data_IF_981695713627
#
_entry.id   IF_981695713627
#
_cell.length_a   1.000
_cell.length_b   1.000
_cell.length_c   1.000
_cell.angle_alpha   90.00
_cell.angle_beta   90.00
_cell.angle_gamma   90.00
#
_symmetry.space_group_name_H-M   'P 1'
#
loop_
_entity.id
_entity.type
_entity.pdbx_description
1 polymer ?
#
# COMPACT_ATOMS: atom_id res chain seq x y z
N UNK A 1 -3.86 -12.29 -7.45
CA UNK A 1 -2.55 -11.74 -7.01
C UNK A 1 -1.91 -10.57 -6.88
N UNK A 2 -1.75 -10.27 -5.74
CA UNK A 2 -1.53 -8.56 -5.30
C UNK A 2 -0.01 -8.48 -6.12
N UNK A 3 0.47 -7.63 -7.04
CA UNK A 3 1.63 -7.36 -7.08
C UNK A 3 2.05 -5.95 -6.73
N UNK A 4 3.47 -6.16 -6.27
CA UNK A 4 4.14 -4.46 -5.53
C UNK A 4 4.47 -4.38 -7.09
N UNK A 5 4.16 -2.59 -7.46
CA UNK A 5 4.94 -2.35 -8.55
C UNK A 5 6.32 -1.37 -8.32
N UNK A 6 6.90 -1.98 -9.25
CA UNK A 6 8.66 -1.54 -9.59
C UNK A 6 9.26 -0.04 -9.16
N UNK A 7 10.10 0.19 -8.28
CA UNK A 7 10.31 0.91 -7.70
C UNK A 7 10.71 2.15 -8.21
N UNK A 8 11.43 1.69 -9.62
CA UNK A 8 11.49 2.71 -10.47
C UNK A 8 10.00 3.95 -10.97
N UNK A 9 9.41 3.56 -10.63
CA UNK A 9 7.83 4.12 -11.01
C UNK A 9 7.62 4.99 -9.87
N UNK A 10 8.01 4.28 -8.63
CA UNK A 10 7.61 4.85 -7.28
C UNK A 10 8.41 5.64 -6.24
N UNK A 11 9.57 5.76 -7.13
CA UNK A 11 10.88 6.10 -6.26
C UNK A 11 10.86 7.74 -6.82
N UNK A 12 10.58 8.87 -6.33
CA UNK A 12 11.40 10.42 -6.40
C UNK A 12 12.70 10.15 -6.38
N UNK A 13 13.44 10.18 -5.69
CA UNK A 13 14.52 10.17 -5.92
C UNK A 13 15.14 9.31 -5.06
N UNK A 14 16.14 8.30 -5.76
CA UNK A 14 17.35 7.50 -5.08
C UNK A 14 17.74 7.71 -4.00
N UNK A 15 17.27 6.69 -3.12
CA UNK A 15 18.20 7.11 -1.60
C UNK A 15 20.06 7.29 -1.69
N UNK A 16 20.25 7.65 -0.94
CA UNK A 16 21.86 7.70 -0.71
C UNK A 16 21.91 6.54 -0.15
N UNK A 17 22.02 5.01 -1.02
CA UNK A 17 22.80 3.78 -0.41
C UNK A 17 23.15 3.20 -1.83
N UNK A 18 24.32 2.66 -1.38
CA UNK A 18 25.11 1.95 -2.58
C UNK A 18 24.52 0.71 -3.31
N UNK A 19 23.36 0.26 -2.56
CA UNK A 19 22.53 -0.28 -4.23
C UNK A 19 22.21 0.21 -5.39
N UNK A 20 21.95 1.45 -4.96
CA UNK A 20 21.96 2.19 -6.49
C UNK A 20 22.94 3.01 -7.38
N UNK A 21 24.35 2.53 -6.76
CA UNK A 21 25.64 2.97 -7.72
C UNK A 21 25.49 4.49 -8.09
N UNK A 22 25.97 4.86 -9.33
CA UNK A 22 26.02 5.87 -9.79
C UNK A 22 24.36 6.69 -9.26
N UNK A 23 22.66 5.90 -9.40
CA UNK A 23 22.38 7.00 -8.85
C UNK A 23 21.82 6.80 -8.06
N UNK A 24 22.83 6.96 -6.68
CA UNK A 24 22.50 7.17 -5.30
C UNK A 24 22.49 8.91 -5.18
N UNK A 25 20.91 8.98 -4.55
CA UNK A 25 21.38 10.55 -4.28
C UNK A 25 20.30 11.74 -5.53
N UNK A 26 20.30 10.88 -6.68
CA UNK A 26 19.96 11.31 -7.52
C UNK A 26 18.34 11.48 -8.13
N UNK A 27 17.95 12.74 -8.40
CA UNK A 27 16.03 12.33 -8.99
C UNK A 27 16.19 11.24 -9.69
N UNK A 28 14.90 10.70 -9.85
CA UNK A 28 14.62 9.52 -11.03
C UNK A 28 13.76 9.97 -12.35
N UNK A 29 14.48 10.32 -13.27
CA UNK A 29 13.32 10.62 -14.38
C UNK A 29 11.81 9.48 -14.58
N UNK A 30 12.09 8.82 -14.03
CA UNK A 30 11.25 7.72 -14.75
C UNK A 30 10.15 7.15 -13.39
N UNK A 31 9.91 8.57 -12.95
CA UNK A 31 8.74 8.32 -11.56
C UNK A 31 7.80 8.88 -11.71
N UNK A 32 6.62 8.00 -11.63
CA UNK A 32 5.35 8.05 -11.97
C UNK A 32 5.44 8.48 -13.81
N UNK A 33 6.29 7.59 -14.55
CA UNK A 33 6.37 7.31 -16.00
C UNK A 33 5.41 6.16 -15.74
N UNK A 34 4.03 6.76 -17.19
CA UNK A 34 2.85 6.10 -17.48
C UNK A 34 3.53 5.34 -18.99
N UNK A 35 4.03 5.91 -19.62
CA UNK A 35 4.37 5.46 -20.82
C UNK A 35 4.86 3.75 -20.76
N UNK A 36 6.41 4.36 -19.28
CA UNK A 36 7.39 2.93 -19.05
C UNK A 36 6.53 2.28 -18.22
N UNK A 37 5.85 2.40 -17.22
CA UNK A 37 4.55 1.24 -16.69
C UNK A 37 3.77 0.20 -17.75
N UNK A 38 3.25 1.22 -18.69
CA UNK A 38 1.91 0.75 -19.50
C UNK A 38 2.94 -0.23 -20.83
N UNK A 39 4.47 -0.32 -20.78
CA UNK A 39 4.98 -1.02 -21.91
C UNK A 39 6.03 -2.01 -21.27
N UNK A 40 6.89 -1.60 -19.98
CA UNK A 40 7.30 -2.83 -19.33
C UNK A 40 6.48 -3.76 -18.33
N UNK A 41 4.95 -3.57 -17.94
CA UNK A 41 4.17 -3.84 -16.91
C UNK A 41 3.09 -4.47 -18.04
N UNK A 42 1.94 -3.38 -18.15
CA UNK A 42 0.72 -3.64 -18.63
C UNK A 42 0.35 -4.34 -19.71
N UNK A 43 1.20 -4.04 -21.01
CA UNK A 43 1.05 -4.24 -21.88
C UNK A 43 1.56 -6.08 -22.25
N UNK A 44 2.72 -6.39 -21.07
CA UNK A 44 3.00 -8.26 -21.08
C UNK A 44 1.96 -8.87 -20.16
N UNK A 45 1.25 -8.23 -19.56
CA UNK A 45 -0.17 -8.82 -18.78
C UNK A 45 -1.16 -9.24 -19.29
N UNK A 46 -1.42 -8.02 -20.62
CA UNK A 46 -2.81 -8.52 -21.55
C UNK A 46 -2.01 -8.97 -21.95
N UNK A 47 -1.05 -9.37 -22.90
CA UNK A 47 -0.62 -10.48 -24.19
C UNK A 47 -0.63 -11.58 -23.01
N UNK A 48 -0.48 -12.22 -21.92
CA UNK A 48 -0.44 -12.84 -21.21
C UNK A 48 -2.40 -13.40 -20.64
N UNK A 49 -2.91 -12.73 -20.85
CA UNK A 49 -4.25 -12.49 -20.22
C UNK A 49 -4.41 -12.33 -18.82
N UNK A 50 -3.53 -11.74 -18.49
CA UNK A 50 -3.50 -11.79 -16.65
C UNK A 50 -4.68 -11.37 -16.71
N UNK A 51 -5.45 -10.04 -17.09
CA UNK A 51 -6.26 -9.02 -16.40
C UNK A 51 -7.54 -9.92 -15.44
N UNK A 52 -8.01 -11.02 -15.51
CA UNK A 52 -9.32 -11.85 -14.38
C UNK A 52 -8.60 -12.02 -13.54
N UNK A 53 -7.38 -12.69 -13.38
CA UNK A 53 -6.64 -13.26 -12.49
C UNK A 53 -5.29 -12.22 -11.55
N UNK A 54 -5.34 -10.76 -12.09
CA UNK A 54 -4.55 -9.95 -11.43
C UNK A 54 -5.30 -9.25 -10.32
N UNK A 55 -4.76 -9.02 -8.97
CA UNK A 55 -5.39 -8.24 -8.03
C UNK A 55 -4.77 -6.84 -8.48
N UNK A 56 -5.04 -6.29 -7.14
CA UNK A 56 -4.53 -4.57 -7.54
C UNK A 56 -2.90 -4.88 -7.82
N UNK A 57 -2.07 -3.61 -8.78
CA UNK A 57 -1.08 -3.59 -8.49
C UNK A 57 -0.81 -2.55 -7.34
N UNK A 58 0.24 -2.43 -6.63
CA UNK A 58 0.18 -1.44 -5.22
C UNK A 58 1.82 -0.43 -5.65
N UNK A 59 1.29 0.42 -6.18
CA UNK A 59 2.40 1.86 -5.85
C UNK A 59 2.48 2.49 -4.58
N UNK A 60 3.86 1.32 -4.14
CA UNK A 60 4.48 1.74 -2.79
C UNK A 60 5.38 2.88 -3.08
N UNK A 61 4.83 4.49 -2.36
CA UNK A 61 5.47 5.41 -1.77
C UNK A 61 6.43 5.59 -0.76
N UNK A 62 7.72 5.41 -1.25
CA UNK A 62 8.52 5.98 -0.07
C UNK A 62 8.30 7.18 0.24
N UNK A 63 8.98 7.60 1.96
CA UNK A 63 8.94 9.22 2.13
C UNK A 63 9.37 9.70 1.36
N UNK A 64 9.28 11.22 0.76
CA UNK A 64 9.73 12.01 0.00
C UNK A 64 9.34 13.51 0.28
N UNK A 65 10.19 14.45 -0.45
CA UNK A 65 10.17 15.48 -0.33
C UNK A 65 9.29 16.61 -1.03
N UNK A 66 8.53 16.32 -2.08
CA UNK A 66 7.53 16.80 -2.77
C UNK A 66 6.18 17.25 -1.91
N UNK A 67 5.83 18.66 -2.92
CA UNK A 67 4.89 19.45 -2.00
C UNK A 67 3.92 18.31 -2.51
N UNK A 68 2.58 18.59 -1.37
CA UNK A 68 1.03 17.83 -1.63
C UNK A 68 0.36 17.80 -2.83
N UNK A 69 0.51 19.25 -3.71
CA UNK A 69 0.36 19.93 -4.15
C UNK A 69 0.73 19.44 -5.90
N UNK A 70 1.73 18.83 -5.56
CA UNK A 70 3.07 18.92 -6.80
C UNK A 70 2.79 17.13 -6.58
N UNK A 71 2.69 15.93 -5.94
CA UNK A 71 2.61 14.85 -5.41
C UNK A 71 1.03 14.65 -6.22
N UNK A 72 0.35 15.06 -5.70
CA UNK A 72 -1.46 15.13 -6.43
C UNK A 72 -1.77 14.86 -7.28
N UNK A 73 -0.82 16.38 -7.62
CA UNK A 73 -0.96 16.49 -9.31
C UNK A 73 -0.22 15.16 -10.32
N UNK A 74 1.12 14.95 -9.75
CA UNK A 74 1.74 13.73 -10.45
C UNK A 74 0.96 12.75 -10.56
N UNK A 75 -0.05 12.64 -9.39
CA UNK A 75 -0.82 11.34 -9.17
C UNK A 75 -1.94 10.69 -10.26
N UNK A 76 -2.40 12.42 -10.75
CA UNK A 76 -3.64 12.36 -11.20
C UNK A 76 -3.16 12.62 -12.66
N UNK A 77 -2.39 12.83 -13.48
CA UNK A 77 -1.65 12.69 -14.34
C UNK A 77 -1.06 11.20 -14.79
N UNK A 78 -0.40 10.85 -13.72
CA UNK A 78 -0.18 9.30 -14.17
C UNK A 78 -1.83 8.46 -14.41
N UNK A 79 -2.26 8.41 -12.95
CA UNK A 79 -3.17 7.69 -13.24
C UNK A 79 -4.69 7.74 -14.37
N UNK A 80 -4.50 8.86 -14.86
CA UNK A 80 -5.15 9.35 -15.89
C UNK A 80 -4.82 8.72 -17.09
N UNK A 81 -3.41 8.62 -17.85
CA UNK A 81 -3.21 7.49 -18.45
C UNK A 81 -3.00 5.94 -18.64
N UNK A 82 -3.38 5.74 -17.40
CA UNK A 82 -3.90 4.47 -17.36
C UNK A 82 -5.35 3.38 -17.39
N UNK A 83 -5.25 2.32 -18.49
CA UNK A 83 -6.36 1.79 -18.27
C UNK A 83 -7.00 1.15 -17.39
N UNK A 84 -8.27 1.08 -17.77
CA UNK A 84 -9.42 0.65 -16.50
C UNK A 84 -9.26 -0.88 -16.45
N UNK A 85 -8.31 -1.17 -16.92
CA UNK A 85 -8.63 -3.37 -17.16
C UNK A 85 -8.06 -3.50 -15.87
N UNK A 86 -7.22 -2.85 -15.20
CA UNK A 86 -6.20 -3.40 -14.20
C UNK A 86 -7.18 -2.91 -12.66
N UNK A 87 -6.23 -3.56 -11.54
CA UNK A 87 -7.18 -2.49 -10.41
C UNK A 87 -5.87 -1.97 -10.34
N UNK A 88 -5.80 -0.78 -9.12
CA UNK A 88 -4.87 0.20 -8.75
C UNK A 88 -4.76 0.58 -7.20
N UNK A 89 -3.78 0.24 -5.98
CA UNK A 89 -3.75 0.45 -5.11
C UNK A 89 -2.50 1.84 -4.93
N UNK A 90 -2.93 2.52 -4.25
CA UNK A 90 -1.08 3.46 -3.30
C UNK A 90 -1.29 3.28 -2.02
N UNK A 91 -0.09 3.10 -1.44
CA UNK A 91 0.29 3.05 -0.50
C UNK A 91 2.27 4.26 -0.40
N UNK A 92 1.19 4.89 0.49
CA UNK A 92 1.74 6.36 1.09
C UNK A 92 2.82 6.34 2.37
N UNK A 93 4.26 6.41 2.65
CA UNK A 93 4.95 6.52 3.66
C UNK A 93 5.22 8.16 4.42
N UNK A 94 4.12 8.93 3.83
CA UNK A 94 4.20 10.26 4.49
C UNK A 94 2.67 10.54 4.72
N UNK A 95 2.47 10.26 6.26
CA UNK A 95 1.44 10.46 6.68
C UNK A 95 0.75 11.93 6.85
N UNK A 96 1.23 13.47 6.46
CA UNK A 96 0.65 14.09 6.48
C UNK A 96 0.26 14.39 4.46
N UNK A 97 0.54 13.73 3.84
CA UNK A 97 -0.60 13.42 2.65
C UNK A 97 -1.57 12.89 2.47
N UNK A 98 -2.30 12.26 3.57
CA UNK A 98 -3.97 11.64 3.96
C UNK A 98 -4.58 12.54 4.30
N UNK A 99 -5.34 12.82 3.09
CA UNK A 99 -6.67 13.99 3.06
C UNK A 99 -7.54 13.82 2.19
N UNK A 100 -8.59 14.84 2.47
CA UNK A 100 -9.49 15.01 1.14
C UNK A 100 -8.80 15.07 0.06
N UNK A 101 -7.82 16.23 -0.32
CA UNK A 101 -7.21 15.99 -1.90
C UNK A 101 -6.52 15.21 -2.11
N UNK A 102 -5.71 14.12 -1.47
CA UNK A 102 -5.55 13.20 -1.95
C UNK A 102 -6.40 11.85 -2.26
N UNK A 103 -7.78 11.78 -1.35
CA UNK A 103 -8.55 11.03 -1.86
C UNK A 103 -9.37 11.61 -3.11
N UNK A 104 -9.92 12.65 -3.18
CA UNK A 104 -10.60 13.36 -4.66
C UNK A 104 -9.73 12.70 -5.91
N UNK A 105 -8.09 12.70 -5.96
CA UNK A 105 -7.47 11.99 -7.01
C UNK A 105 -7.58 10.58 -6.79
N UNK A 106 -7.73 9.77 -5.90
CA UNK A 106 -7.77 8.83 -5.72
C UNK A 106 -9.21 7.93 -6.48
N UNK A 107 -10.10 8.95 -5.91
CA UNK A 107 -11.62 8.54 -6.21
C UNK A 107 -12.00 8.69 -7.87
N UNK A 108 -11.19 10.05 -8.26
CA UNK A 108 -11.13 10.36 -9.88
C UNK A 108 -10.86 8.98 -10.69
N UNK A 109 -10.05 7.81 -10.37
CA UNK A 109 -9.61 7.19 -11.07
C UNK A 109 -9.68 5.75 -10.62
N UNK A 110 -10.47 5.73 -9.72
CA UNK A 110 -10.76 4.35 -8.76
C UNK A 110 -9.91 3.70 -8.18
N UNK A 111 -8.69 4.16 -7.40
CA UNK A 111 -7.54 3.89 -7.12
C UNK A 111 -7.67 4.00 -5.94
N UNK A 112 -7.58 2.24 -4.90
CA UNK A 112 -7.80 2.38 -3.51
C UNK A 112 -6.45 2.91 -3.35
N UNK A 113 -7.02 3.56 -1.93
CA UNK A 113 -5.92 3.40 -0.62
C UNK A 113 -5.45 2.25 -0.05
N UNK A 114 -4.01 1.85 -0.36
CA UNK A 114 -3.42 0.94 0.97
C UNK A 114 -3.36 1.41 2.77
N UNK A 115 -4.58 1.41 3.09
CA UNK A 115 -4.10 1.13 4.94
C UNK A 115 -3.19 0.62 5.36
N UNK A 116 -2.21 0.87 5.79
CA UNK A 116 -0.87 0.41 5.74
C UNK A 116 -0.03 0.61 7.23
N UNK A 117 -0.51 -0.55 8.27
CA UNK A 117 0.17 -0.39 9.26
C UNK A 117 1.87 -0.55 9.49
N UNK A 118 2.47 1.01 9.31
CA UNK A 118 3.74 0.58 9.38
C UNK A 118 4.44 1.60 10.42
N UNK A 119 5.69 1.77 10.97
CA UNK A 119 6.32 2.32 12.27
C UNK A 119 5.67 3.97 12.19
N UNK A 120 6.11 4.59 11.25
CA UNK A 120 5.48 5.98 11.18
C UNK A 120 4.41 6.29 10.74
N UNK A 121 3.42 5.75 10.45
CA UNK A 121 1.89 5.77 9.71
C UNK A 121 1.33 6.11 10.97
N UNK A 122 -0.34 6.68 11.14
CA UNK A 122 -1.16 6.82 11.71
C UNK A 122 -1.85 5.27 12.05
N UNK A 123 -2.01 4.97 12.84
CA UNK A 123 -3.46 3.48 12.91
C UNK A 123 -3.95 3.49 11.61
N UNK A 124 -4.98 2.05 11.69
CA UNK A 124 -5.36 2.03 10.58
C UNK A 124 -7.08 2.85 10.38
N UNK A 125 -7.21 2.65 11.63
CA UNK A 125 -8.79 3.65 12.39
C UNK A 125 -8.13 5.23 11.79
N UNK A 126 -7.52 5.72 12.29
CA UNK A 126 -6.95 6.94 11.80
C UNK A 126 -6.72 7.43 10.44
N UNK A 127 -6.18 6.34 9.78
CA UNK A 127 -6.17 6.61 8.23
C UNK A 127 -7.58 7.05 7.30
N UNK A 128 -8.61 5.97 8.03
CA UNK A 128 -9.78 5.87 7.39
C UNK A 128 -10.37 7.11 7.82
N UNK A 129 -10.52 7.68 8.86
CA UNK A 129 -10.87 8.99 9.74
C UNK A 129 -10.46 10.28 8.88
N UNK A 130 -9.37 10.17 8.33
CA UNK A 130 -8.71 10.98 7.11
C UNK A 130 -8.78 11.21 5.86
N UNK A 131 -9.19 9.66 5.53
CA UNK A 131 -9.70 9.52 4.40
C UNK A 131 -11.24 8.94 4.01
N UNK A 132 -11.97 9.62 5.10
CA UNK A 132 -13.34 9.24 5.31
C UNK A 132 -14.20 8.41 5.02
N UNK A 133 -13.86 6.98 4.03
CA UNK A 133 -14.54 6.63 2.87
C UNK A 133 -13.29 5.88 2.20
N UNK A 134 -13.60 4.41 1.35
CA UNK A 134 -12.93 3.76 0.33
C UNK A 134 -12.77 4.33 -1.05
N UNK A 135 -11.93 4.50 -1.80
CA UNK A 135 -12.09 5.07 -2.92
C UNK A 135 -11.81 4.50 -4.65
N UNK A 136 -12.41 2.93 -3.89
CA UNK A 136 -11.81 2.05 -5.32
C UNK A 136 -13.50 0.87 -4.75
N UNK A 137 -13.94 0.21 -5.26
CA UNK A 137 -14.09 -1.10 -5.52
C UNK A 137 -14.07 -2.23 -4.83
N UNK A 138 -12.69 -1.77 -4.14
CA UNK A 138 -11.97 -2.94 -3.29
C UNK A 138 -11.12 -2.12 -2.43
N UNK A 139 -10.76 -2.95 -1.63
CA UNK A 139 -9.74 -2.31 -0.46
C UNK A 139 -8.34 -2.64 -0.10
N UNK A 140 -7.29 -2.14 0.31
CA UNK A 140 -5.96 -3.49 0.30
C UNK A 140 -5.27 -2.65 2.24
N UNK A 141 -5.70 -3.98 3.07
CA UNK A 141 -4.38 -3.60 4.46
C UNK A 141 -3.42 -4.12 3.95
N UNK A 142 -2.70 -3.29 4.68
CA UNK A 142 -1.03 -3.79 4.41
C UNK A 142 -0.26 -4.02 6.08
N UNK A 143 -0.60 -5.02 6.84
CA UNK A 143 0.17 -5.00 8.01
C UNK A 143 1.95 -5.65 8.09
N UNK A 144 2.53 -4.69 8.02
CA UNK A 144 3.76 -4.45 8.09
C UNK A 144 5.13 -4.24 9.22
N UNK A 145 4.40 -3.70 9.61
CA UNK A 145 5.15 -3.35 11.39
C UNK A 145 4.87 -3.28 12.26
N UNK A 146 4.62 -3.11 13.74
CA UNK A 146 4.39 -2.04 14.67
C UNK A 146 4.47 -0.40 14.93
N UNK A 147 3.86 -0.22 15.14
CA UNK A 147 3.93 1.34 14.97
C UNK A 147 4.90 1.51 16.04
N UNK A 148 5.73 3.03 15.97
CA UNK A 148 6.20 3.41 16.53
C UNK A 148 7.88 2.40 16.97
N UNK A 149 7.73 1.69 15.63
CA UNK A 149 9.09 0.63 15.57
C UNK A 149 10.06 0.73 14.82
N UNK A 150 11.47 0.81 14.81
CA UNK A 150 12.03 0.76 13.39
C UNK A 150 11.88 -0.52 12.88
N UNK A 151 11.93 -0.55 11.25
CA UNK A 151 11.89 -1.45 10.48
C UNK A 151 13.16 -3.03 11.10
N UNK A 152 14.73 -2.29 11.58
CA UNK A 152 15.47 -3.38 12.02
C UNK A 152 14.36 -3.85 13.59
N UNK A 153 14.34 -3.09 14.57
CA UNK A 153 13.42 -3.43 15.50
C UNK A 153 12.93 -4.45 15.53
N UNK A 154 11.87 -4.04 14.30
CA UNK A 154 10.56 -5.15 14.00
C UNK A 154 11.18 -6.35 13.45
N UNK A 155 12.02 -6.42 12.74
CA UNK A 155 12.65 -7.59 12.31
C UNK A 155 13.37 -8.37 13.51
N UNK A 156 14.47 -7.90 13.80
CA UNK A 156 15.08 -8.56 15.06
C UNK A 156 14.00 -8.99 16.51
N UNK A 157 12.95 -8.63 16.42
CA UNK A 157 11.95 -9.28 17.18
C UNK A 157 10.81 -10.05 17.30
N UNK A 158 10.82 -9.86 15.70
CA UNK A 158 9.86 -11.24 15.23
C UNK A 158 10.62 -12.68 14.74
N UNK A 159 11.83 -12.51 14.09
CA UNK A 159 12.39 -13.74 13.85
C UNK A 159 13.15 -14.84 15.23
N UNK A 160 12.51 -15.69 14.78
CA UNK A 160 12.80 -16.54 13.66
C UNK A 160 11.29 -16.49 12.88
N UNK A 161 10.29 -15.72 13.15
CA UNK A 161 9.07 -15.80 12.36
C UNK A 161 8.24 -16.96 12.56
N UNK A 162 8.35 -18.28 13.87
CA UNK A 162 7.44 -19.45 14.36
C UNK A 162 6.40 -19.23 14.96
N UNK A 163 6.05 -17.87 15.39
CA UNK A 163 5.00 -17.93 16.79
C UNK A 163 4.68 -16.19 16.55
N UNK A 164 3.82 -15.72 17.23
CA UNK A 164 3.29 -14.70 17.51
C UNK A 164 4.39 -14.11 19.05
N UNK A 165 5.10 -12.80 18.47
CA UNK A 165 6.00 -12.26 19.57
C UNK A 165 5.13 -10.86 20.09
N UNK A 166 3.71 -10.68 19.08
CA UNK A 166 2.82 -9.25 19.59
C UNK A 166 1.88 -9.19 18.99
N UNK A 167 0.74 -9.57 19.72
CA UNK A 167 -0.88 -9.42 19.17
C UNK A 167 -1.25 -8.28 18.22
N UNK A 168 -0.79 -7.29 18.94
CA UNK A 168 -1.45 -6.10 18.28
C UNK A 168 -2.85 -5.92 18.09
N UNK A 169 -3.55 -5.67 19.31
CA UNK A 169 -4.86 -5.97 19.55
C UNK A 169 -5.76 -4.96 18.62
N UNK A 170 -5.38 -3.72 18.81
CA UNK A 170 -5.92 -2.33 18.28
C UNK A 170 -5.29 -2.43 16.74
N UNK A 171 -4.29 -3.25 15.90
CA UNK A 171 -4.65 -3.38 14.91
C UNK A 171 -5.52 -4.18 14.61
N UNK A 172 -4.86 -5.54 15.07
CA UNK A 172 -6.76 -6.39 14.73
C UNK A 172 -7.80 -5.93 14.69
N UNK A 173 -8.74 -5.15 16.00
CA UNK A 173 -9.67 -4.62 15.68
C UNK A 173 -10.33 -3.45 14.27
N UNK A 174 -8.99 -2.51 14.18
CA UNK A 174 -9.47 -1.84 13.13
C UNK A 174 -8.70 -2.45 11.89
N UNK A 175 -8.12 -3.81 11.22
CA UNK A 175 -8.36 -4.33 10.05
C UNK A 175 -9.88 -5.42 10.43
N UNK A 176 -10.31 -5.35 11.27
CA UNK A 176 -11.75 -6.37 11.59
C UNK A 176 -12.47 -5.26 10.83
N UNK A 177 -12.71 -4.19 11.85
CA UNK A 177 -13.88 -3.00 11.67
C UNK A 177 -13.73 -2.86 9.90
N UNK A 178 -12.22 -2.74 9.42
CA UNK A 178 -12.44 -2.29 7.82
C UNK A 178 -13.15 -3.08 7.15
N UNK A 179 -12.34 -3.91 7.14
CA UNK A 179 -12.99 -5.23 6.19
C UNK A 179 -14.71 -5.43 6.36
N UNK A 180 -14.66 -5.73 8.04
CA UNK A 180 -16.60 -5.77 7.56
C UNK A 180 -17.06 -4.49 6.68
N UNK A 181 -16.81 -3.34 7.45
CA UNK A 181 -17.12 -2.12 6.69
C UNK A 181 -17.07 -2.08 5.08
N UNK A 182 -15.55 -2.41 4.53
CA UNK A 182 -15.63 -2.57 3.04
C UNK A 182 -16.18 -3.60 2.83
N UNK A 183 -16.73 -4.80 3.08
CA UNK A 183 -17.93 -6.07 2.65
C UNK A 183 -19.11 -5.16 2.87
N UNK A 184 -19.68 -4.87 3.93
CA UNK A 184 -20.97 -4.21 3.80
C UNK A 184 -21.35 -2.92 2.79
N UNK A 185 -20.02 -2.53 2.47
CA UNK A 185 -20.12 -1.83 1.21
C UNK A 185 -20.55 -2.25 -0.12
N UNK A 186 -20.59 -3.70 -0.25
CA UNK A 186 -20.35 -4.79 -1.51
C UNK A 186 -18.82 -4.61 -2.19
N UNK A 187 -17.59 -4.08 -1.34
CA UNK A 187 -16.34 -3.63 -1.64
C UNK A 187 -15.79 -5.08 -1.20
N UNK A 188 -14.79 -5.89 -1.65
CA UNK A 188 -13.67 -6.60 -1.87
C UNK A 188 -12.29 -6.00 -0.85
N UNK A 189 -11.93 -7.08 0.00
CA UNK A 189 -11.08 -6.60 0.69
C UNK A 189 -10.17 -7.88 0.76
N UNK A 190 -8.79 -6.82 0.53
CA UNK A 190 -7.45 -7.90 0.14
C UNK A 190 -6.69 -7.43 1.79
N UNK A 191 -6.06 -8.28 2.44
CA UNK A 191 -5.48 -7.99 3.94
C UNK A 191 -4.35 -9.03 3.81
N UNK A 192 -2.85 -8.21 3.51
CA UNK A 192 -1.62 -8.55 3.26
C UNK A 192 -0.89 -8.77 4.54
N UNK A 193 -0.50 -9.72 5.20
CA UNK A 193 0.22 -9.97 6.31
C UNK A 193 1.71 -10.30 6.00
N UNK A 194 2.21 -9.41 7.04
CA UNK A 194 3.78 -9.41 7.09
C UNK A 194 4.72 -10.08 7.96
N UNK A 195 5.39 -11.20 8.52
CA UNK A 195 5.31 -11.92 10.18
C UNK A 195 6.49 -10.43 10.79
N UNK A 196 6.88 -9.67 9.91
CA UNK A 196 7.28 -8.53 11.13
C UNK A 196 5.88 -8.05 11.78
N UNK A 197 4.93 -8.11 11.47
CA UNK A 197 3.67 -7.32 12.09
C UNK A 197 3.54 -8.00 13.42
N UNK A 198 3.62 -9.17 13.61
CA UNK A 198 3.12 -10.22 14.66
C UNK A 198 3.92 -10.94 15.16
N UNK A 199 5.13 -11.35 14.33
CA UNK A 199 6.32 -12.75 14.66
C UNK A 199 5.84 -13.41 13.79
N UNK A 200 4.74 -14.06 13.49
CA UNK A 200 4.18 -14.96 12.50
C UNK A 200 2.35 -14.62 11.60
N UNK A 201 3.04 -14.42 10.23
CA UNK A 201 1.46 -14.29 9.45
C UNK A 201 1.01 -15.32 9.03
N UNK A 202 1.15 -16.17 9.08
CA UNK A 202 -0.23 -17.41 9.16
C UNK A 202 -1.06 -16.88 10.25
N UNK A 203 -0.33 -17.16 11.28
CA UNK A 203 -1.28 -17.45 13.03
C UNK A 203 -1.83 -15.72 13.14
N UNK A 204 -1.41 -14.90 12.14
CA UNK A 204 -2.11 -13.55 12.55
C UNK A 204 -2.85 -13.02 11.77
N UNK A 205 -3.33 -14.03 10.48
CA UNK A 205 -4.24 -14.49 9.31
C UNK A 205 -5.27 -15.20 10.48
N UNK A 206 -4.49 -16.40 10.92
CA UNK A 206 -5.90 -16.98 11.35
C UNK A 206 -6.61 -16.03 12.57
N UNK A 207 -5.81 -15.67 13.51
CA UNK A 207 -6.65 -14.99 14.64
C UNK A 207 -7.50 -13.52 13.98
N UNK A 208 -7.04 -13.03 12.61
CA UNK A 208 -7.85 -12.36 12.18
C UNK A 208 -8.94 -12.71 11.78
N UNK A 209 -9.15 -14.16 10.71
CA UNK A 209 -10.57 -14.64 10.78
C UNK A 209 -11.12 -15.05 11.81
N UNK A 210 -10.45 -15.79 13.22
CA UNK A 210 -11.35 -15.87 14.08
C UNK A 210 -12.42 -14.84 14.52
N UNK A 211 -11.39 -13.75 14.84
CA UNK A 211 -12.31 -12.36 14.88
C UNK A 211 -13.63 -12.36 13.94
N UNK A 212 -13.33 -11.98 12.53
CA UNK A 212 -14.14 -12.12 11.77
C UNK A 212 -15.54 -12.67 11.64
N UNK A 213 -15.16 -14.38 12.20
CA UNK A 213 -16.33 -14.80 12.69
C UNK A 213 -17.23 -14.33 13.61
N UNK A 214 -17.01 -14.19 14.66
CA UNK A 214 -17.52 -13.39 15.92
C UNK A 214 -18.39 -12.17 15.23
#
# INVERSE_FOLDING_TARGET
MCSKVWEEITIHRFASHLRYGAKAGQPNPRFLDAKLFNEMVLTPCREAKLEPHAGPFLFEFQRHDLSSDEFYSRLDGFFGQLTKDFSYAVEIRNAGLIGTEYRKVLEAHGVAHVYNHWSYMPSLAEQHHRMERFTAPFTVLRLLTPLKISYEAAKKRAEPYTQIVGELPEMRRDTVELVKKAVADGRRAYVLVNNRSGGNAPLTVQGLTEMMLK
#
